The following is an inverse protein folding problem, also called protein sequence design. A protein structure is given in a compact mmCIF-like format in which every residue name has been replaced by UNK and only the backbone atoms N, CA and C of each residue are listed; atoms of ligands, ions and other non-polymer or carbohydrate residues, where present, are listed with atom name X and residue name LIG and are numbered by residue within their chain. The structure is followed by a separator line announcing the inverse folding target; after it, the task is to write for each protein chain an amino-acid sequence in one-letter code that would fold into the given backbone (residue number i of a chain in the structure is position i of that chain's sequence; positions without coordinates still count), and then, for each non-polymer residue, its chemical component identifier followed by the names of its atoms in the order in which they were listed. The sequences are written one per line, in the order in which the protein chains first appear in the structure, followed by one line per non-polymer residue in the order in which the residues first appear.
data_IF_616540450009
#
_entry.id   IF_616540450009
#
_cell.length_a   1.000
_cell.length_b   1.000
_cell.length_c   1.000
_cell.angle_alpha   90.00
_cell.angle_beta   90.00
_cell.angle_gamma   90.00
#
_symmetry.space_group_name_H-M   'P 1'
#
loop_
_entity.id
_entity.type
_entity.pdbx_description
1 polymer ?
#
# COMPACT_ATOMS: atom_id res chain seq x y z
N UNK A 1 -5.79 10.18 -12.51
CA UNK A 1 -7.27 10.05 -12.42
C UNK A 1 -8.38 8.94 -11.55
N UNK A 2 -8.65 9.42 -10.56
CA UNK A 2 -9.04 8.66 -9.23
C UNK A 2 -10.25 8.76 -8.81
N UNK A 3 -11.18 8.03 -9.41
CA UNK A 3 -12.43 7.99 -9.06
C UNK A 3 -12.68 6.95 -7.48
N UNK A 4 -13.11 7.37 -6.38
CA UNK A 4 -13.08 6.86 -5.50
C UNK A 4 -13.32 5.15 -5.54
N UNK A 5 -14.41 4.98 -6.36
CA UNK A 5 -15.18 3.18 -6.65
C UNK A 5 -15.21 3.43 -7.90
N UNK A 6 -14.72 2.39 -8.84
CA UNK A 6 -15.42 2.07 -9.89
C UNK A 6 -16.66 1.77 -10.06
N UNK A 7 -17.28 1.00 -9.30
CA UNK A 7 -19.03 0.29 -9.13
C UNK A 7 -19.96 1.25 -8.81
N UNK A 8 -19.51 2.69 -8.27
CA UNK A 8 -20.49 3.91 -7.57
C UNK A 8 -19.86 5.08 -8.02
N UNK A 9 -19.01 5.55 -8.46
CA UNK A 9 -18.31 6.65 -8.88
C UNK A 9 -18.73 7.21 -10.28
N UNK A 10 -19.27 6.18 -11.65
CA UNK A 10 -19.92 6.62 -12.72
C UNK A 10 -20.32 5.42 -13.65
N UNK A 11 -21.13 5.76 -14.12
CA UNK A 11 -21.42 4.56 -15.23
C UNK A 11 -20.45 4.06 -16.04
N UNK A 12 -20.53 3.03 -16.57
CA UNK A 12 -20.22 2.21 -17.08
C UNK A 12 -19.38 3.21 -18.68
N UNK A 13 -19.73 3.62 -19.49
CA UNK A 13 -19.63 4.71 -20.61
C UNK A 13 -18.54 5.47 -20.05
N UNK A 14 -19.16 6.47 -18.98
CA UNK A 14 -18.21 7.39 -18.49
C UNK A 14 -16.51 6.96 -17.73
N UNK A 15 -16.91 5.69 -17.70
CA UNK A 15 -15.58 4.64 -17.28
C UNK A 15 -14.73 4.90 -18.07
N UNK A 16 -15.19 4.17 -19.66
CA UNK A 16 -14.18 4.01 -20.26
C UNK A 16 -13.90 5.41 -21.00
N UNK A 17 -14.50 6.34 -20.89
CA UNK A 17 -14.15 7.80 -21.06
C UNK A 17 -13.20 8.50 -20.35
N UNK A 18 -13.45 8.37 -18.70
CA UNK A 18 -12.02 8.53 -18.13
C UNK A 18 -10.80 7.62 -18.65
N UNK A 19 -10.80 6.68 -18.48
CA UNK A 19 -9.74 5.66 -19.14
C UNK A 19 -9.10 6.43 -20.35
N UNK A 20 -9.91 6.77 -21.05
CA UNK A 20 -9.23 7.31 -22.71
C UNK A 20 -8.62 8.80 -21.92
N UNK A 21 -9.18 9.67 -21.58
CA UNK A 21 -8.78 10.67 -21.47
C UNK A 21 -7.58 10.65 -20.65
N UNK A 22 -7.51 10.08 -19.70
CA UNK A 22 -6.49 9.46 -18.56
C UNK A 22 -5.07 9.06 -19.54
N UNK A 23 -5.18 8.07 -20.61
CA UNK A 23 -4.21 7.91 -21.41
C UNK A 23 -3.69 8.94 -22.44
N UNK A 24 -5.03 9.71 -22.84
CA UNK A 24 -4.58 10.55 -23.53
C UNK A 24 -3.70 11.80 -23.08
N UNK A 25 -3.55 12.10 -21.88
CA UNK A 25 -3.02 13.50 -20.85
C UNK A 25 -2.04 12.69 -20.38
N UNK A 26 -1.61 11.19 -20.77
CA UNK A 26 -0.54 10.53 -20.18
C UNK A 26 -0.56 10.74 -18.70
N UNK A 27 -1.66 10.50 -18.10
CA UNK A 27 -1.72 10.43 -16.69
C UNK A 27 -2.52 9.22 -16.04
N UNK A 28 -1.63 8.51 -14.82
CA UNK A 28 -2.10 6.91 -14.85
C UNK A 28 -4.00 6.83 -14.01
N UNK A 29 -4.44 6.04 -14.04
CA UNK A 29 -5.40 5.42 -13.17
C UNK A 29 -5.42 4.83 -11.95
N UNK A 30 -6.36 5.37 -11.40
CA UNK A 30 -6.13 4.81 -9.58
C UNK A 30 -7.73 4.82 -8.84
N UNK A 31 -7.90 3.75 -7.97
CA UNK A 31 -8.83 3.58 -7.39
C UNK A 31 -8.93 2.46 -6.42
N UNK A 32 -10.37 2.29 -5.18
CA UNK A 32 -10.52 1.18 -4.21
C UNK A 32 -11.09 0.22 -5.02
N UNK A 33 -10.82 -1.37 -5.42
CA UNK A 33 -11.04 -2.44 -6.00
C UNK A 33 -11.84 -3.56 -4.84
N UNK A 34 -12.04 -4.33 -4.67
CA UNK A 34 -12.12 -5.80 -4.23
C UNK A 34 -11.99 -5.78 -2.52
N UNK A 35 -11.78 -4.90 -1.89
CA UNK A 35 -11.80 -4.60 -0.64
C UNK A 35 -12.59 -5.17 0.42
N UNK A 36 -14.04 -5.54 0.15
CA UNK A 36 -14.98 -5.70 0.86
C UNK A 36 -15.54 -7.49 0.26
N UNK A 37 -16.29 -7.81 0.99
CA UNK A 37 -17.41 -8.83 1.45
C UNK A 37 -17.99 -8.53 -0.10
N UNK A 38 -18.94 -7.27 0.32
CA UNK A 38 -20.06 -6.09 -0.06
C UNK A 38 -19.66 -5.54 -1.27
N UNK A 39 -18.36 -5.06 -1.47
CA UNK A 39 -18.20 -5.06 -2.77
C UNK A 39 -18.21 -5.56 -3.85
N UNK A 40 -17.76 -7.11 -3.54
CA UNK A 40 -17.87 -8.15 -4.70
C UNK A 40 -19.57 -8.63 -5.02
N UNK A 41 -20.32 -8.69 -3.61
CA UNK A 41 -21.51 -9.00 -3.82
C UNK A 41 -22.55 -7.95 -4.79
N UNK A 42 -22.01 -6.49 -4.92
CA UNK A 42 -22.65 -5.29 -5.36
C UNK A 42 -22.44 -5.58 -6.90
N UNK A 43 -20.64 -6.08 -6.96
CA UNK A 43 -20.83 -6.09 -8.31
C UNK A 43 -21.13 -7.27 -9.52
N UNK A 44 -21.91 -8.05 -8.40
CA UNK A 44 -22.28 -9.28 -8.72
C UNK A 44 -23.74 -8.98 -9.16
N UNK A 45 -24.46 -8.65 -8.46
CA UNK A 45 -25.78 -8.30 -8.26
C UNK A 45 -26.27 -7.35 -9.42
N UNK A 46 -25.55 -6.05 -9.14
CA UNK A 46 -25.57 -5.22 -10.92
C UNK A 46 -25.07 -5.39 -11.83
N UNK A 47 -24.00 -5.91 -12.01
CA UNK A 47 -23.32 -6.25 -13.37
C UNK A 47 -23.41 -7.18 -13.62
N UNK A 48 -23.35 -8.97 -13.23
CA UNK A 48 -23.02 -10.11 -13.03
C UNK A 48 -21.93 -10.22 -13.26
N UNK A 49 -20.88 -9.37 -13.09
CA UNK A 49 -19.24 -9.38 -12.97
C UNK A 49 -18.50 -9.93 -11.99
N UNK A 50 -17.46 -9.82 -11.88
CA UNK A 50 -16.41 -9.45 -10.43
C UNK A 50 -15.92 -8.64 -10.72
N UNK A 51 -16.14 -7.87 -9.69
CA UNK A 51 -15.05 -6.37 -10.15
C UNK A 51 -13.72 -6.04 -11.10
N UNK A 52 -13.13 -7.19 -10.89
CA UNK A 52 -11.69 -6.90 -12.20
C UNK A 52 -12.39 -7.46 -13.33
N UNK A 53 -13.29 -8.06 -13.66
CA UNK A 53 -13.81 -8.57 -15.00
C UNK A 53 -14.91 -7.11 -15.16
N UNK A 54 -15.14 -6.40 -14.15
CA UNK A 54 -16.41 -4.93 -14.33
C UNK A 54 -14.83 -3.42 -15.06
N UNK A 55 -13.53 -4.17 -14.26
CA UNK A 55 -12.55 -3.18 -14.59
C UNK A 55 -12.32 -3.79 -16.10
N UNK A 56 -11.90 -4.71 -16.40
CA UNK A 56 -11.47 -5.30 -17.77
C UNK A 56 -12.52 -4.51 -18.89
N UNK A 57 -13.75 -5.06 -18.60
CA UNK A 57 -14.88 -4.49 -19.68
C UNK A 57 -15.02 -2.63 -19.86
N UNK A 58 -14.23 -2.16 -18.92
CA UNK A 58 -14.32 -0.61 -19.03
C UNK A 58 -13.03 -0.40 -19.48
N UNK A 59 -12.21 -1.17 -19.96
CA UNK A 59 -10.50 -0.32 -20.11
C UNK A 59 -9.87 -0.09 -18.86
N UNK A 60 -10.28 -0.14 -17.74
CA UNK A 60 -9.79 -0.03 -16.56
C UNK A 60 -8.66 -1.26 -16.32
N UNK A 61 -7.58 -1.68 -16.96
CA UNK A 61 -6.87 -2.68 -16.49
C UNK A 61 -5.35 -1.99 -17.38
N UNK A 62 -4.39 -2.63 -17.00
CA UNK A 62 -3.20 -1.86 -17.72
C UNK A 62 -2.08 -1.72 -16.89
N UNK A 63 -0.69 -1.20 -17.82
CA UNK A 63 0.54 -0.96 -16.54
C UNK A 63 0.19 0.40 -16.50
N UNK A 64 -0.88 1.18 -16.66
CA UNK A 64 -0.86 2.69 -16.07
C UNK A 64 -2.35 2.53 -15.09
N UNK A 65 -2.86 1.54 -14.96
CA UNK A 65 -3.55 1.26 -13.91
C UNK A 65 -2.62 1.03 -12.65
N UNK A 66 -3.44 1.16 -11.27
CA UNK A 66 -3.56 0.83 -10.10
C UNK A 66 -4.39 0.62 -9.06
N UNK A 67 -4.94 -0.22 -8.23
CA UNK A 67 -5.57 -0.33 -7.31
C UNK A 67 -5.40 -0.44 -5.96
N UNK A 68 -5.94 0.42 -5.09
CA UNK A 68 -6.02 0.01 -3.48
C UNK A 68 -6.46 -1.01 -2.88
N UNK A 69 -6.23 -1.73 -2.12
CA UNK A 69 -6.46 -2.95 -1.36
C UNK A 69 -6.28 -4.38 -2.08
N UNK A 70 -7.40 -4.66 -3.32
CA UNK A 70 -7.41 -6.44 -3.70
C UNK A 70 -7.21 -7.18 -2.73
N UNK A 71 -8.05 -7.20 -1.83
CA UNK A 71 -8.17 -8.28 -0.38
C UNK A 71 -8.84 -9.36 -1.46
N UNK A 72 -9.75 -9.46 -1.80
CA UNK A 72 -11.06 -9.91 -2.07
C UNK A 72 -10.84 -10.47 -4.16
N UNK A 73 -9.70 -10.92 -3.83
CA UNK A 73 -9.64 -11.46 -5.05
C UNK A 73 -9.68 -13.25 -6.13
N UNK A 74 -10.00 -13.88 -6.73
CA UNK A 74 -10.30 -14.98 -7.16
C UNK A 74 -8.88 -15.26 -7.97
N UNK A 75 -8.63 -16.78 -7.77
CA UNK A 75 -6.94 -16.75 -8.64
C UNK A 75 -6.86 -16.38 -9.93
N UNK A 76 -8.40 -16.79 -10.91
CA UNK A 76 -8.13 -15.46 -12.05
C UNK A 76 -8.05 -14.30 -12.54
N UNK A 77 -8.49 -13.80 -11.09
CA UNK A 77 -8.33 -11.97 -11.26
C UNK A 77 -7.16 -12.12 -10.45
N UNK A 78 -6.46 -12.69 -10.10
CA UNK A 78 -4.70 -12.43 -9.77
C UNK A 78 -4.08 -12.62 -11.48
N UNK A 79 -4.60 -13.43 -11.87
CA UNK A 79 -3.84 -14.18 -13.38
C UNK A 79 -4.11 -13.11 -14.30
N UNK A 80 -5.44 -12.10 -14.04
CA UNK A 80 -5.89 -11.28 -15.16
C UNK A 80 -5.32 -9.40 -14.86
N UNK A 81 -4.53 -9.69 -13.72
CA UNK A 81 -4.47 -8.31 -12.68
C UNK A 81 -2.59 -8.40 -12.98
N UNK A 82 -2.21 -9.72 -13.25
CA UNK A 82 -0.61 -10.08 -13.50
C UNK A 82 -0.75 -10.26 -15.06
N UNK A 83 -1.55 -10.58 -16.08
CA UNK A 83 -1.28 -10.18 -17.38
C UNK A 83 -1.36 -8.71 -18.01
N UNK A 84 -2.08 -7.99 -17.40
CA UNK A 84 -2.22 -6.66 -17.85
C UNK A 84 -1.14 -5.77 -17.18
N UNK A 85 -0.39 -6.09 -15.72
CA UNK A 85 0.34 -5.53 -15.02
C UNK A 85 -0.12 -4.38 -14.37
N UNK A 86 -1.45 -4.60 -13.98
CA UNK A 86 -2.38 -3.24 -13.01
C UNK A 86 -2.07 -3.52 -11.91
N UNK A 87 -1.24 -2.73 -11.50
CA UNK A 87 -0.45 -2.45 -10.04
C UNK A 87 -1.75 -2.83 -9.00
N UNK A 88 -0.90 -2.59 -7.56
CA UNK A 88 -1.99 -2.87 -6.48
C UNK A 88 -1.01 -2.03 -5.24
N UNK A 89 -1.45 -0.78 -4.57
CA UNK A 89 -1.45 -0.56 -3.51
C UNK A 89 -1.92 -1.22 -2.30
N UNK A 90 -0.86 -2.39 -1.45
CA UNK A 90 -1.64 -2.56 -0.39
C UNK A 90 -1.82 -1.83 1.04
N UNK A 91 -2.65 -1.69 1.43
CA UNK A 91 -3.31 -0.79 2.74
C UNK A 91 -2.76 -1.76 3.81
N UNK A 92 -2.57 -2.82 4.43
CA UNK A 92 -2.25 -3.11 5.43
C UNK A 92 -3.05 -2.97 6.67
N UNK A 93 -2.28 -1.87 7.44
CA UNK A 93 -3.20 -1.33 8.52
C UNK A 93 -4.68 -0.93 8.55
N UNK A 94 -5.07 -0.30 7.26
CA UNK A 94 -6.41 0.21 6.88
C UNK A 94 -7.28 -1.46 6.63
N UNK A 95 -6.43 -2.32 6.13
CA UNK A 95 -7.51 -3.47 5.55
C UNK A 95 -7.43 -4.12 6.94
N UNK A 96 -6.51 -3.98 7.86
CA UNK A 96 -6.49 -4.44 9.47
C UNK A 96 -7.50 -3.97 10.35
N UNK A 97 -7.39 -2.33 10.23
CA UNK A 97 -9.03 -1.57 11.25
C UNK A 97 -9.94 -1.42 10.69
N UNK A 98 -10.09 -1.74 9.42
CA UNK A 98 -11.66 -1.94 8.73
C UNK A 98 -12.31 -3.39 8.61
N UNK A 99 -11.38 -4.50 8.78
CA UNK A 99 -11.51 -6.00 9.25
C UNK A 99 -11.87 -6.29 7.75
N UNK A 100 -11.30 -6.02 6.64
CA UNK A 100 -10.99 -6.11 4.87
C UNK A 100 -10.60 -7.17 4.95
N UNK A 101 -9.31 -7.96 5.64
CA UNK A 101 -8.27 -9.07 5.56
C UNK A 101 -6.99 -8.50 5.01
N UNK A 102 -6.42 -10.00 4.53
CA UNK A 102 -5.24 -9.96 4.17
C UNK A 102 -5.21 -10.21 2.63
N UNK A 103 -4.68 -9.28 1.61
CA UNK A 103 -4.33 -9.04 0.23
C UNK A 103 -2.85 -10.27 0.26
N UNK A 104 -3.53 -11.12 -1.19
CA UNK A 104 -1.95 -12.10 -1.24
C UNK A 104 -0.95 -11.86 -2.39
N UNK A 105 -0.38 -10.41 -1.42
CA UNK A 105 1.06 -9.59 -2.27
C UNK A 105 1.34 -10.92 -2.89
N UNK A 106 2.17 -12.17 -2.22
CA UNK A 106 2.96 -13.00 -2.84
C UNK A 106 2.70 -13.83 -4.22
N UNK A 107 0.97 -14.52 -3.91
CA UNK A 107 0.37 -14.71 -5.04
C UNK A 107 0.75 -13.18 -6.50
N UNK A 108 0.10 -12.37 -5.77
CA UNK A 108 -0.42 -10.79 -6.97
C UNK A 108 1.35 -11.01 -7.84
N UNK A 109 2.59 -10.76 -7.13
CA UNK A 109 3.59 -10.96 -7.09
C UNK A 109 4.39 -11.72 -8.55
N UNK A 110 3.78 -13.35 -7.61
CA UNK A 110 4.04 -14.16 -9.06
C UNK A 110 3.43 -13.88 -10.02
N UNK A 111 2.36 -13.35 -9.75
CA UNK A 111 1.18 -13.36 -11.13
C UNK A 111 2.21 -12.56 -12.02
N UNK A 112 3.21 -11.65 -11.36
CA UNK A 112 3.38 -10.44 -12.48
C UNK A 112 3.16 -9.05 -12.24
N UNK A 113 1.94 -8.80 -11.17
CA UNK A 113 1.66 -7.49 -10.59
C UNK A 113 2.46 -6.37 -9.92
N UNK A 114 2.45 -5.66 -10.68
CA UNK A 114 3.19 -4.83 -9.92
C UNK A 114 2.61 -4.11 -8.03
N UNK A 115 3.02 -4.69 -7.17
CA UNK A 115 3.63 -4.54 -5.85
C UNK A 115 4.10 -3.21 -5.33
N UNK A 116 2.82 -2.39 -4.50
CA UNK A 116 3.59 -1.50 -3.51
C UNK A 116 2.63 -1.27 -2.15
N UNK A 117 3.17 -0.54 -1.24
CA UNK A 117 2.22 -0.04 -0.38
C UNK A 117 1.45 1.40 -0.29
N UNK A 118 0.68 1.45 0.68
CA UNK A 118 -0.05 2.71 0.62
C UNK A 118 -0.62 2.63 2.42
N UNK A 119 -1.18 3.44 2.87
CA UNK A 119 -1.25 4.42 3.98
C UNK A 119 -2.58 4.34 4.23
N UNK A 120 -3.56 4.53 2.88
CA UNK A 120 -4.55 4.85 2.78
C UNK A 120 -5.01 6.39 3.19
N UNK A 121 -6.29 6.60 3.69
CA UNK A 121 -6.74 7.64 4.30
C UNK A 121 -6.77 7.84 5.71
N UNK A 122 -6.59 8.73 6.52
CA UNK A 122 -6.49 9.04 7.93
C UNK A 122 -7.67 8.33 8.83
N UNK A 123 -8.67 8.31 8.46
CA UNK A 123 -9.81 7.45 8.84
C UNK A 123 -9.83 6.24 9.39
N UNK A 124 -8.84 5.51 8.43
CA UNK A 124 -8.51 3.84 8.58
C UNK A 124 -7.03 3.47 9.05
N UNK A 125 -6.64 4.69 8.94
CA UNK A 125 -5.09 4.85 9.28
C UNK A 125 -4.52 6.10 9.50
N UNK A 126 -4.90 5.89 11.07
CA UNK A 126 -4.23 6.97 11.98
C UNK A 126 -2.68 8.15 11.70
N UNK A 127 -2.11 6.82 11.59
CA UNK A 127 -0.89 6.86 11.59
C UNK A 127 -0.18 7.95 10.60
N UNK A 128 -0.75 7.40 9.48
CA UNK A 128 -0.17 7.49 8.25
C UNK A 128 1.31 7.26 8.22
N UNK A 129 1.91 6.24 8.38
CA UNK A 129 3.39 5.98 8.37
C UNK A 129 3.72 4.68 7.83
N UNK A 130 4.53 5.21 6.91
CA UNK A 130 5.06 3.84 5.41
C UNK A 130 5.56 2.87 6.60
N UNK A 131 6.41 3.45 7.44
CA UNK A 131 7.40 2.36 8.19
C UNK A 131 6.84 1.21 8.77
N UNK A 132 5.84 2.06 9.95
CA UNK A 132 4.83 0.50 9.93
C UNK A 132 3.93 -0.05 9.10
N UNK A 133 3.58 0.57 8.11
CA UNK A 133 3.01 -0.25 6.64
C UNK A 133 4.08 -1.49 6.54
N UNK A 134 5.01 -1.30 6.10
CA UNK A 134 5.71 -1.79 5.80
C UNK A 134 6.34 -3.12 7.19
N UNK A 135 6.18 -2.90 8.24
CA UNK A 135 6.10 -4.30 9.40
C UNK A 135 5.01 -4.36 9.23
N UNK A 136 4.16 -4.12 8.93
CA UNK A 136 2.42 -4.62 9.14
C UNK A 136 2.41 -5.81 8.07
N UNK A 137 2.54 -5.02 6.99
CA UNK A 137 2.86 -5.90 5.34
C UNK A 137 3.57 -7.27 5.63
N UNK A 138 5.01 -6.59 6.07
CA UNK A 138 5.79 -8.27 6.51
C UNK A 138 4.69 -9.00 7.01
N UNK A 139 4.68 -8.91 8.87
CA UNK A 139 4.44 -9.60 9.56
C UNK A 139 3.03 -10.53 9.47
N UNK A 140 1.88 -9.52 8.35
CA UNK A 140 0.35 -9.90 7.87
C UNK A 140 0.57 -10.79 6.80
N UNK A 141 1.89 -10.69 5.93
CA UNK A 141 1.90 -11.50 4.44
C UNK A 141 2.31 -12.99 5.29
N UNK A 142 3.46 -12.83 6.78
CA UNK A 142 3.66 -14.35 7.22
C UNK A 142 2.56 -15.11 7.83
N UNK A 143 1.75 -14.02 8.75
CA UNK A 143 1.10 -14.65 9.52
C UNK A 143 -0.15 -15.58 8.23
N UNK A 144 -0.78 -15.00 7.38
CA UNK A 144 -1.08 -15.44 5.70
C UNK A 144 -0.66 -16.75 5.65
N UNK A 145 0.83 -16.50 5.52
CA UNK A 145 1.34 -17.59 4.78
C UNK A 145 1.56 -19.06 6.19
N UNK A 146 1.59 -18.52 7.24
CA UNK A 146 1.52 -19.69 8.28
C UNK A 146 0.36 -20.16 8.62
N UNK A 147 -0.69 -19.55 8.51
CA UNK A 147 -2.07 -19.95 8.01
C UNK A 147 -2.53 -21.29 7.14
N UNK A 148 -1.77 -21.11 5.82
CA UNK A 148 -2.11 -21.76 5.01
C UNK A 148 -1.37 -23.12 4.72
N UNK A 149 -0.30 -22.84 5.95
CA UNK A 149 0.44 -24.09 6.04
C UNK A 149 -0.07 -25.72 6.79
N UNK A 150 0.26 -26.75 6.03
CA UNK A 150 -0.76 -28.15 6.73
C UNK A 150 -0.13 -28.64 8.18
N UNK A 151 -0.95 -28.80 8.57
CA UNK A 151 0.01 -30.06 9.78
C UNK A 151 0.31 -31.03 9.09
N UNK A 152 2.14 -31.56 9.58
CA UNK A 152 2.44 -33.12 8.80
C UNK A 152 2.06 -33.95 10.77
N UNK A 153 1.56 -34.95 10.25
CA UNK A 153 1.10 -35.74 11.82
C UNK A 153 2.56 -36.78 11.14
N UNK A 154 3.46 -36.77 10.41
CA UNK A 154 3.77 -37.85 10.09
C UNK A 154 5.80 -37.79 10.71
N UNK A 155 5.74 -37.07 11.81
CA UNK A 155 7.09 -36.83 12.43
C UNK A 155 7.46 -35.34 11.65
N UNK A 156 7.32 -35.10 10.77
CA UNK A 156 8.47 -33.84 9.65
C UNK A 156 8.41 -32.98 10.18
N UNK A 157 9.73 -31.92 10.14
CA UNK A 157 9.24 -30.44 10.35
C UNK A 157 8.23 -29.83 9.72
N UNK A 158 7.57 -28.66 10.68
CA UNK A 158 6.98 -27.88 10.74
C UNK A 158 7.25 -27.30 8.99
N UNK A 159 6.40 -27.06 7.65
CA UNK A 159 7.02 -26.53 6.68
C UNK A 159 6.02 -25.18 7.08
N UNK A 160 7.01 -24.01 7.75
CA UNK A 160 6.59 -22.61 8.20
C UNK A 160 7.25 -22.02 7.67
N UNK A 161 6.92 -20.80 6.93
CA UNK A 161 7.38 -19.66 6.49
C UNK A 161 8.89 -19.47 6.19
N UNK A 162 9.11 -20.82 5.11
CA UNK A 162 10.41 -20.31 4.38
C UNK A 162 9.78 -19.52 2.81
N UNK A 163 9.27 -19.58 2.53
CA UNK A 163 8.83 -18.51 1.26
C UNK A 163 7.41 -17.62 2.04
N UNK A 164 7.67 -16.80 2.92
CA UNK A 164 7.07 -15.85 3.49
C UNK A 164 7.87 -14.77 2.75
N UNK A 165 6.95 -13.40 2.70
CA UNK A 165 7.36 -12.13 2.52
C UNK A 165 8.67 -11.75 3.40
N UNK A 166 9.99 -11.45 3.09
CA UNK A 166 11.36 -10.76 4.18
C UNK A 166 11.34 -9.53 4.21
N UNK A 167 11.90 -8.94 4.63
CA UNK A 167 11.92 -7.11 5.02
C UNK A 167 11.93 -6.46 3.89
N UNK A 168 13.60 -7.05 2.94
CA UNK A 168 13.90 -6.88 1.75
C UNK A 168 12.54 -6.83 0.70
N UNK A 169 11.68 -7.25 0.70
CA UNK A 169 10.53 -7.52 0.13
C UNK A 169 9.42 -6.05 0.07
N UNK A 170 9.49 -6.19 1.46
CA UNK A 170 8.49 -4.72 2.27
C UNK A 170 8.97 -3.30 1.63
N UNK A 171 10.49 -3.39 1.99
CA UNK A 171 11.12 -2.17 1.50
C UNK A 171 10.96 -2.20 0.15
N UNK A 172 11.23 -2.86 -0.56
CA UNK A 172 11.03 -3.02 -2.04
C UNK A 172 9.87 -2.38 -2.33
N UNK A 173 8.65 -3.09 -2.10
CA UNK A 173 7.02 -2.45 -2.12
C UNK A 173 7.29 -1.11 -2.18
N UNK A 174 7.34 -1.05 -0.61
CA UNK A 174 7.11 0.64 -0.04
C UNK A 174 7.86 1.43 -0.32
N UNK A 175 9.09 1.26 -1.36
CA UNK A 175 10.02 1.93 -2.64
C UNK A 175 9.96 1.87 -4.10
N UNK A 176 10.54 1.15 -4.56
CA UNK A 176 10.99 0.75 -6.28
C UNK A 176 9.44 0.51 -6.63
N UNK A 177 8.91 -0.86 -5.75
CA UNK A 177 7.47 -0.68 -5.91
C UNK A 177 6.37 0.63 -6.34
N UNK A 178 6.38 1.12 -5.24
CA UNK A 178 5.86 2.94 -5.38
C UNK A 178 5.86 3.54 -6.15
N UNK A 179 7.16 3.84 -6.50
CA UNK A 179 7.97 4.66 -7.86
C UNK A 179 7.15 4.07 -9.35
N UNK A 180 7.27 2.97 -9.03
CA UNK A 180 7.02 1.92 -10.35
C UNK A 180 5.40 2.04 -10.61
N UNK A 181 4.27 1.92 -10.26
CA UNK A 181 2.94 1.99 -9.85
C UNK A 181 2.49 3.66 -10.19
N UNK A 182 3.33 4.34 -9.59
CA UNK A 182 3.31 6.47 -9.76
C UNK A 182 4.09 6.11 -11.89
N UNK A 183 4.60 5.29 -12.16
CA UNK A 183 5.78 5.67 -13.08
C UNK A 183 6.38 6.57 -12.96
N UNK A 184 7.00 6.70 -11.93
CA UNK A 184 8.70 7.66 -11.36
C UNK A 184 9.71 7.30 -11.86
N UNK A 185 10.18 7.47 -13.15
CA UNK A 185 11.43 6.42 -13.43
C UNK A 185 12.77 6.60 -12.96
N UNK A 186 12.58 7.80 -11.84
CA UNK A 186 14.10 8.19 -11.70
C UNK A 186 14.03 8.31 -9.61
N UNK A 187 12.80 7.29 -9.22
CA UNK A 187 12.69 7.57 -7.57
C UNK A 187 12.76 5.81 -7.00
N UNK A 188 12.93 5.79 -6.02
CA UNK A 188 12.45 4.03 -5.58
C UNK A 188 13.81 3.56 -5.55
N UNK A 189 15.50 3.80 -5.67
CA UNK A 189 16.01 3.36 -5.18
C UNK A 189 17.24 3.70 -5.55
N UNK A 190 18.55 3.61 -4.68
CA UNK A 190 19.48 4.39 -4.19
C UNK A 190 20.49 4.51 -5.25
N UNK A 191 20.76 4.75 -6.65
CA UNK A 191 21.38 4.72 -7.38
C UNK A 191 21.98 6.11 -8.34
N UNK A 192 23.23 5.66 -9.18
CA UNK A 192 24.04 7.01 -9.60
C UNK A 192 22.43 7.28 -10.80
N UNK A 193 22.63 8.60 -10.67
CA UNK A 193 21.68 9.16 -11.73
C UNK A 193 19.93 9.40 -11.70
N UNK A 194 19.86 8.63 -10.31
CA UNK A 194 18.49 8.68 -9.37
C UNK A 194 18.30 9.92 -8.58
N UNK A 195 16.94 10.51 -8.67
CA UNK A 195 16.46 11.29 -7.55
C UNK A 195 17.44 11.01 -6.27
N UNK A 196 17.55 11.93 -5.69
CA UNK A 196 18.42 11.64 -4.36
C UNK A 196 17.20 11.87 -3.16
N UNK A 197 15.76 10.90 -3.31
CA UNK A 197 14.82 10.63 -2.07
C UNK A 197 15.29 9.69 -1.37
N UNK A 198 15.85 9.95 -0.39
CA UNK A 198 16.90 9.13 0.77
C UNK A 198 15.91 9.64 2.37
N UNK A 199 15.75 8.20 2.55
CA UNK A 199 15.40 8.35 4.23
C UNK A 199 16.68 7.41 4.63
N UNK A 200 17.45 8.08 6.05
CA UNK A 200 18.57 7.84 6.69
C UNK A 200 17.96 7.86 8.03
N UNK A 201 18.00 6.50 8.65
CA UNK A 201 17.51 6.10 10.12
C UNK A 201 18.65 5.83 10.98
N UNK A 202 18.70 6.45 12.36
CA UNK A 202 18.77 6.34 13.25
C UNK A 202 19.10 4.82 13.94
N UNK A 203 20.33 3.84 13.97
CA UNK A 203 20.21 2.40 14.54
C UNK A 203 20.67 2.72 15.73
N UNK A 204 20.90 3.43 16.72
CA UNK A 204 21.74 4.00 18.03
C UNK A 204 20.34 3.63 19.10
N UNK A 205 19.07 3.39 18.98
CA UNK A 205 17.90 3.31 19.98
C UNK A 205 18.49 1.37 20.60
N UNK A 206 18.04 0.92 21.58
CA UNK A 206 17.94 -0.16 22.27
C UNK A 206 17.48 -0.85 21.99
N UNK A 207 16.08 -0.52 21.09
CA UNK A 207 15.51 -1.93 20.38
C UNK A 207 16.43 -2.74 18.97
N UNK A 208 17.18 -1.97 18.74
CA UNK A 208 18.48 -2.28 17.80
C UNK A 208 19.21 -3.08 17.60
N UNK A 209 19.88 -2.91 19.38
CA UNK A 209 20.64 -3.74 20.01
C UNK A 209 20.96 -5.24 19.81
N UNK A 210 21.99 -6.09 19.22
CA UNK A 210 21.86 -7.61 19.22
C UNK A 210 21.37 -7.91 18.32
N UNK A 211 20.95 -7.18 16.86
CA UNK A 211 20.20 -7.52 15.66
C UNK A 211 21.55 -8.15 14.90
N UNK A 212 21.41 -9.86 14.14
CA UNK A 212 22.12 -9.85 13.20
C UNK A 212 22.46 -9.26 12.15
N UNK A 213 21.27 -8.28 11.60
CA UNK A 213 21.61 -7.58 11.04
C UNK A 213 20.64 -6.29 11.06
N UNK A 214 21.85 -5.21 11.54
CA UNK A 214 21.22 -3.89 11.84
C UNK A 214 20.13 -2.83 10.86
N UNK A 215 20.72 -3.34 9.53
CA UNK A 215 19.95 -2.76 8.54
C UNK A 215 18.44 -3.10 8.17
N UNK A 216 18.02 -4.14 8.74
CA UNK A 216 16.33 -4.42 8.84
C UNK A 216 15.87 -3.91 10.04
N UNK A 217 16.38 -3.20 11.05
CA UNK A 217 15.53 -2.65 12.42
C UNK A 217 14.80 -1.88 11.90
N UNK A 218 14.63 -1.17 11.33
CA UNK A 218 13.73 -0.32 11.00
C UNK A 218 12.77 -0.52 10.67
N UNK A 219 12.29 -1.63 10.00
CA UNK A 219 11.09 -2.43 9.73
C UNK A 219 10.43 -3.25 10.53
N UNK A 220 11.93 -4.35 10.92
CA UNK A 220 11.72 -5.49 11.94
C UNK A 220 11.46 -5.06 13.27
N UNK A 221 11.92 -4.01 13.85
CA UNK A 221 11.44 -4.10 15.05
C UNK A 221 9.68 -3.19 15.42
N UNK A 222 9.42 -2.79 14.41
CA UNK A 222 7.91 -2.08 14.14
C UNK A 222 8.64 -0.35 15.06
N UNK A 223 7.55 -0.04 15.56
CA UNK A 223 7.33 1.58 16.11
C UNK A 223 7.63 2.39 15.08
N UNK A 224 8.03 3.75 15.57
CA UNK A 224 8.44 4.79 14.44
C UNK A 224 10.17 4.70 15.01
N UNK A 225 10.62 4.46 13.36
CA UNK A 225 11.74 4.53 13.43
C UNK A 225 12.72 5.81 13.65
N UNK A 226 13.54 6.69 13.94
CA UNK A 226 13.53 8.22 14.36
C UNK A 226 14.64 8.40 13.28
N UNK A 227 14.28 8.93 12.13
CA UNK A 227 15.17 9.81 11.13
C UNK A 227 16.13 10.36 11.50
N UNK A 228 17.49 10.21 11.16
CA UNK A 228 18.78 11.51 10.87
C UNK A 228 18.37 12.48 10.03
N UNK A 229 17.87 11.96 8.94
CA UNK A 229 17.45 13.12 7.74
C UNK A 229 16.59 12.42 6.42
N UNK A 230 15.98 13.18 6.42
CA UNK A 230 15.20 12.67 5.07
C UNK A 230 15.47 13.69 4.17
N UNK A 231 15.77 13.16 3.21
CA UNK A 231 16.00 14.15 1.77
C UNK A 231 15.13 14.21 0.85
N UNK A 232 14.75 14.73 -0.09
CA UNK A 232 13.64 14.96 -1.60
C UNK A 232 14.38 15.81 -2.34
N UNK A 233 14.87 15.06 -3.48
CA UNK A 233 15.72 15.47 -4.80
C UNK A 233 16.94 16.33 -4.49
N UNK A 234 17.40 15.64 -2.79
CA UNK A 234 18.82 16.10 -2.67
C UNK A 234 18.80 17.03 -1.93
N UNK A 235 17.52 17.65 -1.46
CA UNK A 235 17.43 18.38 -0.59
C UNK A 235 17.09 18.06 1.06
N UNK A 236 17.57 18.42 1.89
CA UNK A 236 17.46 18.05 3.48
C UNK A 236 16.14 18.66 3.81
N UNK A 237 15.06 17.78 4.26
CA UNK A 237 13.78 17.73 4.51
C UNK A 237 13.55 17.64 6.00
N UNK A 238 14.24 16.95 6.30
CA UNK A 238 13.48 16.68 7.75
C UNK A 238 15.30 16.14 8.45
N UNK A 239 16.11 16.83 9.47
CA UNK A 239 16.92 16.35 10.10
C UNK A 239 16.76 15.97 11.98
N UNK A 240 17.36 15.19 12.10
CA UNK A 240 17.33 14.35 13.44
C UNK A 240 15.88 14.83 14.07
N UNK A 241 14.92 13.98 13.01
CA UNK A 241 13.22 14.42 13.25
C UNK A 241 12.82 15.93 13.18
N UNK A 242 13.51 16.71 13.01
CA UNK A 242 13.07 18.20 13.11
C UNK A 242 12.31 18.35 11.91
N UNK A 243 11.38 18.97 11.32
CA UNK A 243 11.36 19.67 9.97
C UNK A 243 11.53 21.04 10.28
N UNK A 244 12.73 21.34 9.74
CA UNK A 244 13.02 22.93 10.01
C UNK A 244 12.02 24.01 9.77
N UNK A 245 12.17 24.73 10.32
CA UNK A 245 11.22 25.95 9.97
C UNK A 245 8.94 25.72 10.94
N UNK A 246 9.34 24.44 11.06
CA UNK A 246 7.49 24.15 11.29
C UNK A 246 7.51 24.28 12.42
N UNK A 247 6.44 25.11 12.77
CA UNK A 247 6.24 24.99 14.52
C UNK A 247 4.46 24.12 14.93
N UNK A 248 5.11 23.08 15.73
CA UNK A 248 4.68 22.19 15.74
C UNK A 248 3.56 22.48 16.92
N UNK A 249 3.84 23.15 18.10
CA UNK A 249 2.82 23.91 18.67
C UNK A 249 1.75 24.60 18.21
N UNK A 250 1.68 25.64 17.16
CA UNK A 250 0.84 26.41 16.48
C UNK A 250 0.07 25.06 15.40
N UNK A 251 0.57 24.32 15.15
CA UNK A 251 0.25 23.04 14.48
C UNK A 251 -0.85 22.01 15.33
N UNK A 252 -0.51 21.54 16.33
CA UNK A 252 -1.17 21.05 17.62
C UNK A 252 -2.47 22.06 17.84
N UNK A 253 -2.60 23.62 17.89
CA UNK A 253 -3.44 24.28 18.30
C UNK A 253 -4.13 24.05 17.15
N UNK A 254 -3.96 23.99 16.08
CA UNK A 254 -5.07 24.49 14.93
C UNK A 254 -5.61 22.91 14.62
N UNK A 255 -4.94 21.97 14.80
CA UNK A 255 -5.75 20.55 14.24
C UNK A 255 -6.70 20.39 15.73
N UNK A 256 -6.33 20.57 16.48
CA UNK A 256 -7.20 20.33 17.84
C UNK A 256 -8.64 21.39 17.91
N UNK A 257 -8.38 22.48 17.30
CA UNK A 257 -9.87 24.11 17.45
C UNK A 257 -10.71 23.05 15.82
N UNK A 258 -9.86 22.74 14.90
CA UNK A 258 -10.35 22.24 13.57
C UNK A 258 -11.26 20.81 13.78
N UNK A 259 -10.48 19.90 14.92
CA UNK A 259 -11.50 18.93 15.50
C UNK A 259 -12.40 18.92 15.93
N UNK A 260 -12.76 19.78 17.42
CA UNK A 260 -13.66 20.33 18.27
C UNK A 260 -14.43 21.04 17.25
N UNK A 261 -14.00 22.19 16.19
CA UNK A 261 -15.62 22.26 15.30
C UNK A 261 -16.05 21.51 14.60
N UNK A 262 -15.59 20.38 14.00
CA UNK A 262 -16.05 19.52 13.41
C UNK A 262 -17.24 18.63 14.11
N UNK A 263 -16.95 17.83 15.41
CA UNK A 263 -17.46 17.58 16.39
C UNK A 263 -18.91 17.98 16.72
N UNK A 264 -18.36 19.67 17.22
CA UNK A 264 -19.53 20.44 17.28
C UNK A 264 -20.36 20.43 16.07
N UNK A 265 -20.05 20.64 14.79
CA UNK A 265 -20.85 20.50 13.58
C UNK A 265 -21.85 19.62 13.50
N UNK A 266 -21.13 18.15 13.98
CA UNK A 266 -21.90 16.98 13.72
C UNK A 266 -22.64 16.54 14.50
N UNK A 267 -22.86 17.42 16.05
CA UNK A 267 -23.73 16.81 16.98
C UNK A 267 -24.54 17.82 17.08
N UNK A 268 -25.34 19.22 16.14
CA UNK A 268 -25.96 19.98 15.47
C UNK A 268 -27.00 19.71 14.42
#
# INVERSE_FOLDING_TARGET
MAPTTLLHSAPGPQLREMAKLARHLGIRLHSHLSETVDYLDAARAKFNMTPVQFCAEHDWLGDDVWFAHLVKLLPQEIAMLGQTRTGIAHCPQSNGRLGSGIADLLALEQAGVPVSLGVDGAASNEAADMQSEAHAAWLLQRARKGMQAKPRYDGGSFEGGGDAATIEDVVRWGSAGGAQILGLQKSGTVQVGMLADIAIYRLDDPRYFGLHDMAIGPVACGGRASLRALMINGRVIVENDVIPGLDLDAMRHQAISAVRTLQQRAAG
#
